data_IF_854357159929
#
_entry.id   IF_854357159929
#
_cell.length_a   1.000
_cell.length_b   1.000
_cell.length_c   1.000
_cell.angle_alpha   90.00
_cell.angle_beta   90.00
_cell.angle_gamma   90.00
#
_symmetry.space_group_name_H-M   'P 1'
#
loop_
_entity.id
_entity.type
_entity.pdbx_description
1 polymer ?
#
# COMPACT_ATOMS: atom_id res chain seq x y z
N UNK A 1 -16.85 14.68 14.77
CA UNK A 1 -17.01 15.28 13.19
C UNK A 1 -16.92 14.07 12.61
N UNK A 2 -18.06 14.07 11.75
CA UNK A 2 -18.55 12.77 10.97
C UNK A 2 -17.38 12.70 9.99
N UNK A 3 -16.75 11.55 9.93
CA UNK A 3 -15.85 11.16 8.98
C UNK A 3 -16.65 10.64 7.75
N UNK A 4 -16.87 11.95 6.80
CA UNK A 4 -17.73 11.41 5.80
C UNK A 4 -16.12 10.79 4.43
N UNK A 5 -16.78 9.46 4.47
CA UNK A 5 -15.65 8.45 4.06
C UNK A 5 -16.15 8.63 2.66
N UNK A 6 -15.56 9.48 1.61
CA UNK A 6 -16.17 9.47 0.54
C UNK A 6 -16.23 8.89 -0.71
N UNK A 7 -16.67 8.51 -0.99
CA UNK A 7 -17.34 7.85 -2.13
C UNK A 7 -16.06 7.48 -3.21
N UNK A 8 -15.80 8.77 -3.62
CA UNK A 8 -14.20 9.04 -4.25
C UNK A 8 -13.33 8.39 -3.90
N UNK A 9 -12.69 8.35 -2.48
CA UNK A 9 -11.41 7.59 -2.19
C UNK A 9 -11.67 6.07 -2.23
N UNK A 10 -13.13 5.49 -1.53
CA UNK A 10 -13.22 4.01 -1.77
C UNK A 10 -12.92 3.64 -3.72
N UNK A 11 -13.66 4.42 -4.35
CA UNK A 11 -13.80 4.52 -5.25
C UNK A 11 -11.95 4.74 -5.99
N UNK A 12 -11.14 5.18 -5.68
CA UNK A 12 -9.59 5.92 -5.87
C UNK A 12 -8.55 4.40 -5.42
N UNK A 13 -9.19 3.46 -4.09
CA UNK A 13 -8.50 2.52 -3.63
C UNK A 13 -8.78 1.70 -4.41
N UNK A 14 -9.91 1.18 -4.77
CA UNK A 14 -10.55 0.02 -5.67
C UNK A 14 -9.73 -0.33 -6.77
N UNK A 15 -10.05 0.86 -7.13
CA UNK A 15 -9.71 1.06 -8.69
C UNK A 15 -7.99 0.86 -9.11
N UNK A 16 -6.98 0.79 -8.12
CA UNK A 16 -5.98 1.46 -8.54
C UNK A 16 -4.79 0.21 -9.02
N UNK A 17 -4.21 -0.12 -9.58
CA UNK A 17 -3.54 -1.25 -10.60
C UNK A 17 -2.60 -2.26 -9.44
N UNK A 18 -2.20 -1.39 -8.92
CA UNK A 18 -0.80 -1.98 -8.28
C UNK A 18 -1.31 -1.57 -6.24
N UNK A 19 -2.56 -1.84 -6.28
CA UNK A 19 -2.77 -1.53 -4.71
C UNK A 19 -3.37 -3.15 -4.48
N UNK A 20 -4.28 -3.01 -3.03
CA UNK A 20 -4.50 -4.26 -2.47
C UNK A 20 -5.49 -5.03 -3.44
N UNK A 21 -5.29 -5.80 -4.02
CA UNK A 21 -5.95 -6.27 -5.28
C UNK A 21 -6.79 -7.25 -5.23
N UNK A 22 -7.11 -7.88 -3.97
CA UNK A 22 -7.81 -8.77 -3.60
C UNK A 22 -8.63 -8.46 -2.38
N UNK A 23 -8.95 -7.30 -2.19
CA UNK A 23 -10.50 -6.31 -1.09
C UNK A 23 -11.38 -5.85 -2.13
N UNK A 24 -12.49 -6.63 -1.69
CA UNK A 24 -13.72 -6.38 -2.06
C UNK A 24 -14.10 -4.98 -2.15
N UNK A 25 -15.11 -4.56 -2.59
CA UNK A 25 -15.53 -3.24 -2.29
C UNK A 25 -15.86 -2.32 -1.13
N UNK A 26 -16.46 -3.84 -0.04
CA UNK A 26 -17.22 -3.89 1.21
C UNK A 26 -15.78 -3.76 1.90
N UNK A 27 -15.15 -4.90 2.37
CA UNK A 27 -13.36 -4.65 2.42
C UNK A 27 -12.84 -3.72 2.68
N UNK A 28 -13.49 -2.78 1.38
CA UNK A 28 -12.78 -0.64 1.08
C UNK A 28 -13.58 -0.18 1.92
N UNK A 29 -14.57 -0.42 1.94
CA UNK A 29 -15.50 0.53 2.81
C UNK A 29 -15.13 0.59 4.48
N UNK A 30 -15.11 -0.32 5.15
CA UNK A 30 -14.59 -1.02 6.18
C UNK A 30 -13.65 -0.12 6.58
N UNK A 31 -12.52 -0.51 5.61
CA UNK A 31 -11.01 -0.41 5.71
C UNK A 31 -11.34 1.14 6.24
N UNK A 32 -11.62 1.91 5.04
CA UNK A 32 -12.06 3.10 5.09
C UNK A 32 -12.78 4.03 6.42
N UNK A 33 -13.74 3.59 6.83
CA UNK A 33 -14.33 4.10 7.90
C UNK A 33 -13.78 4.13 8.90
N UNK A 34 -12.83 2.79 9.43
CA UNK A 34 -11.89 3.07 10.39
C UNK A 34 -10.80 3.74 10.24
N UNK A 35 -10.15 4.24 9.23
CA UNK A 35 -9.07 4.66 9.10
C UNK A 35 -8.88 6.28 9.33
N UNK A 36 -7.76 6.95 9.10
CA UNK A 36 -7.97 8.11 9.79
C UNK A 36 -7.08 9.33 8.52
N UNK A 37 -7.59 10.17 8.35
CA UNK A 37 -7.34 10.88 7.38
C UNK A 37 -5.94 11.87 7.65
N UNK A 38 -4.68 11.75 6.92
CA UNK A 38 -3.48 11.84 6.91
C UNK A 38 -2.88 13.11 6.04
N UNK A 39 -2.25 13.94 6.29
CA UNK A 39 -1.61 14.72 5.05
C UNK A 39 -0.21 15.08 5.12
N UNK A 40 0.24 14.88 4.17
CA UNK A 40 2.01 15.19 4.49
C UNK A 40 2.69 16.20 3.28
N UNK A 41 3.79 17.04 3.65
CA UNK A 41 3.93 18.36 2.80
C UNK A 41 5.14 17.74 1.58
N UNK A 42 5.11 18.02 0.91
CA UNK A 42 6.69 17.44 -0.09
C UNK A 42 7.90 17.67 0.63
N UNK A 43 8.41 16.28 0.55
CA UNK A 43 9.41 15.84 1.13
C UNK A 43 9.64 15.60 2.64
N UNK A 44 7.92 15.25 2.92
CA UNK A 44 8.14 15.16 4.58
C UNK A 44 8.71 13.19 4.20
N UNK A 45 9.22 12.59 5.51
CA UNK A 45 9.06 11.39 5.60
C UNK A 45 7.78 10.66 6.22
N UNK A 46 6.77 9.69 5.34
CA UNK A 46 5.94 8.99 5.53
C UNK A 46 6.47 7.65 6.86
N UNK A 47 7.27 7.09 6.37
CA UNK A 47 8.19 6.17 6.99
C UNK A 47 9.40 6.56 7.41
N UNK A 48 9.87 6.36 8.63
CA UNK A 48 10.95 7.30 8.87
C UNK A 48 12.31 5.74 9.15
N UNK A 49 13.24 5.67 8.35
CA UNK A 49 14.00 4.65 8.45
C UNK A 49 14.77 4.26 10.06
N UNK A 50 14.78 3.22 10.72
CA UNK A 50 14.98 2.91 11.69
C UNK A 50 13.86 3.06 12.92
N UNK A 51 12.96 3.40 12.58
CA UNK A 51 11.43 3.24 13.60
C UNK A 51 10.30 2.55 13.06
N UNK A 52 10.01 2.38 13.97
CA UNK A 52 8.70 1.13 13.89
C UNK A 52 7.71 1.49 13.31
N UNK A 53 7.14 1.48 12.17
CA UNK A 53 5.75 1.72 11.58
C UNK A 53 4.42 0.97 12.52
N UNK A 54 3.52 1.42 13.16
CA UNK A 54 2.43 1.14 13.82
C UNK A 54 1.51 0.65 13.15
N UNK A 55 1.13 1.28 11.96
CA UNK A 55 0.50 0.81 11.16
C UNK A 55 0.67 0.76 9.49
N UNK A 56 -0.59 1.40 8.72
CA UNK A 56 0.29 0.93 7.16
C UNK A 56 -1.13 2.52 6.72
N UNK A 57 -0.04 2.70 5.64
CA UNK A 57 -0.57 4.13 5.00
C UNK A 57 -1.26 3.95 3.38
N UNK A 58 -2.45 3.94 2.88
CA UNK A 58 -3.29 4.24 1.87
C UNK A 58 -3.07 5.39 0.97
N UNK A 59 -2.09 5.36 0.00
CA UNK A 59 -2.09 6.90 -0.48
C UNK A 59 -3.56 7.14 -1.33
N UNK A 60 -4.01 8.03 -1.45
CA UNK A 60 -5.36 8.77 -1.78
C UNK A 60 -5.02 10.20 -2.95
N UNK A 61 -3.93 10.57 -2.75
CA UNK A 61 -3.61 11.71 -3.42
C UNK A 61 -2.44 11.73 -2.99
N UNK A 62 -1.57 12.19 -4.49
CA UNK A 62 0.17 12.77 -4.19
C UNK A 62 0.87 11.06 -4.63
N UNK A 63 2.42 11.39 -5.07
CA UNK A 63 2.93 10.15 -4.94
C UNK A 63 4.18 10.74 -3.77
N UNK A 64 4.52 9.08 -3.67
CA UNK A 64 5.97 8.71 -2.59
C UNK A 64 6.86 8.34 -3.37
N UNK A 65 8.16 8.10 -2.57
CA UNK A 65 8.92 6.93 -3.29
C UNK A 65 10.06 7.08 -1.83
N UNK A 66 10.72 5.36 -2.08
CA UNK A 66 11.44 4.69 -0.84
C UNK A 66 12.70 5.29 -1.01
N UNK A 67 13.51 5.49 -0.13
CA UNK A 67 14.52 6.03 -0.75
C UNK A 67 15.60 4.69 0.12
N UNK A 68 16.51 4.59 -1.07
CA UNK A 68 17.30 3.49 -0.95
C UNK A 68 18.89 3.72 -0.70
N UNK A 69 19.76 3.34 0.07
CA UNK A 69 20.91 4.31 0.24
C UNK A 69 21.83 4.09 -0.83
N UNK A 70 22.00 3.34 -1.65
CA UNK A 70 22.92 2.84 -2.42
C UNK A 70 22.44 2.86 -4.28
N UNK A 71 21.31 2.79 -4.05
CA UNK A 71 20.29 2.49 -5.47
C UNK A 71 19.34 3.98 -5.92
N UNK A 72 19.36 5.14 -5.10
CA UNK A 72 18.43 6.25 -5.17
C UNK A 72 17.30 5.55 -4.85
N UNK A 73 15.64 6.12 -5.63
CA UNK A 73 14.93 6.19 -5.50
C UNK A 73 14.18 5.46 -6.09
N UNK A 74 13.01 4.17 -5.33
CA UNK A 74 12.37 3.57 -6.19
C UNK A 74 11.35 3.96 -7.28
N UNK A 75 10.43 3.80 -8.12
CA UNK A 75 9.66 4.21 -8.69
C UNK A 75 8.31 4.55 -7.43
N UNK A 76 8.06 5.55 -8.00
CA UNK A 76 7.00 6.36 -7.33
C UNK A 76 6.09 5.22 -6.68
N UNK A 77 5.25 5.41 -5.83
CA UNK A 77 4.00 5.01 -5.14
C UNK A 77 2.92 5.88 -5.24
N UNK A 78 1.86 5.46 -6.01
CA UNK A 78 0.79 6.56 -6.13
C UNK A 78 -0.59 6.09 -5.44
N UNK A 79 -1.57 6.87 -6.07
CA UNK A 79 -3.04 6.69 -5.41
C UNK A 79 -3.31 5.18 -5.43
N UNK A 80 -4.01 4.46 -4.20
CA UNK A 80 -4.62 3.28 -4.10
C UNK A 80 -3.37 2.07 -3.15
N UNK A 81 -2.03 2.89 -3.70
CA UNK A 81 -1.03 1.95 -3.00
C UNK A 81 -0.87 1.96 -1.55
N UNK A 82 -0.21 0.89 -1.24
CA UNK A 82 0.27 0.85 -0.21
C UNK A 82 1.76 1.39 0.26
N UNK A 83 1.80 1.90 1.70
CA UNK A 83 3.63 2.09 2.37
C UNK A 83 3.66 1.43 3.35
N UNK A 84 4.41 1.19 4.25
CA UNK A 84 4.46 0.67 5.82
C UNK A 84 4.51 -0.35 6.06
N UNK A 85 4.09 -1.20 4.98
CA UNK A 85 3.46 -2.30 4.77
C UNK A 85 4.79 -3.53 5.61
N UNK A 86 6.06 -3.47 4.99
CA UNK A 86 6.99 -4.29 6.28
C UNK A 86 7.10 -4.38 7.44
N UNK A 87 7.20 -3.35 8.21
CA UNK A 87 7.26 -2.79 9.35
C UNK A 87 5.88 -3.49 10.42
N UNK A 88 4.65 -3.27 9.11
CA UNK A 88 3.55 -3.89 10.11
C UNK A 88 3.83 -5.52 9.65
N UNK A 89 4.56 -6.06 8.70
CA UNK A 89 4.36 -7.55 8.74
C UNK A 89 5.17 -7.81 9.56
N UNK A 90 6.29 -7.52 10.07
CA UNK A 90 7.45 -8.13 10.60
C UNK A 90 7.47 -7.90 12.04
N UNK A 91 7.30 -6.51 12.32
CA UNK A 91 7.50 -5.85 13.13
C UNK A 91 8.65 -5.11 14.03
N UNK A 92 9.58 -5.12 12.70
CA UNK A 92 11.09 -4.82 12.46
C UNK A 92 11.00 -2.89 12.25
N UNK A 93 11.75 -2.27 12.77
CA UNK A 93 12.53 -0.99 12.39
C UNK A 93 12.29 -0.89 11.07
N UNK A 94 11.50 0.37 10.19
CA UNK A 94 12.01 0.58 8.60
C UNK A 94 13.30 0.71 8.46
N UNK A 95 13.51 -0.59 7.14
CA UNK A 95 15.02 -0.16 6.95
C UNK A 95 15.23 1.02 5.59
N UNK A 96 14.37 1.75 5.22
CA UNK A 96 14.16 2.82 3.95
C UNK A 96 13.24 4.01 4.73
N UNK A 97 13.27 5.20 4.16
CA UNK A 97 12.65 6.49 4.20
C UNK A 97 11.76 6.46 3.34
N UNK A 98 10.62 6.59 3.25
CA UNK A 98 9.24 7.06 2.17
C UNK A 98 9.16 8.30 2.53
N UNK A 99 9.44 9.10 1.33
CA UNK A 99 8.97 10.50 1.55
C UNK A 99 8.16 10.91 0.17
N UNK A 100 7.46 11.97 0.76
CA UNK A 100 6.44 12.63 -0.23
C UNK A 100 7.23 13.46 -1.15
N UNK A 101 6.56 13.09 -2.22
CA UNK A 101 7.71 13.66 -3.39
C UNK A 101 6.66 14.76 -4.17
N UNK A 102 5.04 14.53 -3.23
CA UNK A 102 4.38 15.67 -3.79
C UNK A 102 3.27 16.36 -2.77
N UNK A 103 2.41 16.87 -2.46
CA UNK A 103 1.67 16.71 -1.02
C UNK A 103 0.74 15.23 -1.37
N UNK A 104 0.75 14.68 -0.49
CA UNK A 104 0.03 13.06 0.23
C UNK A 104 -1.09 13.33 0.90
N UNK A 105 -1.99 12.96 0.73
CA UNK A 105 -3.08 12.66 1.38
C UNK A 105 -3.08 10.96 1.35
N UNK A 106 -2.87 10.31 2.87
CA UNK A 106 -3.41 8.82 3.06
C UNK A 106 -4.23 8.93 3.95
N UNK A 107 -4.90 7.31 3.84
CA UNK A 107 -5.31 6.97 5.24
C UNK A 107 -4.28 6.04 5.93
N UNK A 108 -4.33 6.07 7.37
CA UNK A 108 -3.29 5.76 8.19
C UNK A 108 -4.46 4.28 8.81
N UNK A 109 -4.33 3.34 9.11
CA UNK A 109 -4.61 2.42 9.58
C UNK A 109 -3.55 1.81 10.62
N UNK A 110 -3.84 1.84 11.97
CA UNK A 110 -3.25 1.38 12.90
C UNK A 110 -3.30 -0.17 13.06
N UNK A 111 -1.91 -0.74 13.72
CA UNK A 111 -2.53 -2.17 14.13
C UNK A 111 -3.68 -2.59 15.21
N UNK A 112 -3.70 -1.78 16.24
CA UNK A 112 -4.66 -2.46 16.81
C UNK A 112 -6.28 -2.26 16.33
N UNK A 113 -6.61 -1.35 15.16
CA UNK A 113 -7.93 -1.16 14.57
C UNK A 113 -7.41 -2.37 13.67
N UNK A 114 -6.28 -2.68 12.72
CA UNK A 114 -6.57 -3.56 11.89
C UNK A 114 -6.98 -5.41 12.33
N UNK A 115 -6.12 -5.41 13.61
CA UNK A 115 -6.46 -6.58 14.30
C UNK A 115 -8.04 -6.35 14.47
N UNK A 116 -8.44 -5.80 15.43
CA UNK A 116 -10.25 -5.90 15.79
C UNK A 116 -10.87 -6.15 14.16
N UNK A 117 -10.50 -5.31 12.89
CA UNK A 117 -11.09 -5.57 12.19
C UNK A 117 -11.22 -6.98 11.91
N UNK A 118 -9.90 -8.19 11.91
CA UNK A 118 -9.63 -8.94 11.35
C UNK A 118 -10.30 -10.06 12.12
N UNK A 119 -10.39 -9.60 13.54
CA UNK A 119 -11.12 -10.45 14.22
C UNK A 119 -13.02 -10.86 14.37
N UNK A 120 -13.34 -9.37 13.74
CA UNK A 120 -14.58 -9.05 13.19
C UNK A 120 -14.77 -10.06 12.45
N UNK A 121 -14.05 -9.62 10.93
CA UNK A 121 -14.22 -10.23 9.58
C UNK A 121 -12.58 -11.01 9.53
N UNK A 122 -12.99 -12.05 9.56
CA UNK A 122 -11.22 -13.27 9.48
C UNK A 122 -11.36 -13.09 7.52
N UNK A 123 -12.28 -12.74 6.93
CA UNK A 123 -12.15 -13.54 5.81
C UNK A 123 -11.40 -11.85 5.13
N UNK A 124 -11.79 -10.82 5.67
CA UNK A 124 -11.23 -9.57 5.57
C UNK A 124 -9.65 -9.76 5.60
N UNK A 125 -9.18 -10.31 6.54
CA UNK A 125 -7.39 -10.24 7.06
C UNK A 125 -6.64 -11.36 5.97
N UNK A 126 -7.52 -12.20 5.90
CA UNK A 126 -7.06 -13.39 4.38
C UNK A 126 -6.95 -11.99 3.30
N UNK A 127 -7.67 -11.80 2.82
CA UNK A 127 -7.66 -10.85 1.91
C UNK A 127 -6.57 -9.91 1.88
N UNK A 128 -6.82 -9.05 2.89
CA UNK A 128 -5.69 -7.78 3.19
C UNK A 128 -4.00 -8.34 3.66
N UNK A 129 -3.63 -9.52 3.76
CA UNK A 129 -2.66 -10.33 3.93
C UNK A 129 -2.26 -11.04 2.52
N UNK A 130 -2.79 -11.20 2.08
CA UNK A 130 -2.75 -11.59 0.45
C UNK A 130 -2.25 -10.62 -0.38
N UNK A 131 -3.18 -9.81 -0.25
CA UNK A 131 -2.94 -8.26 -1.42
C UNK A 131 -1.49 -7.68 -1.13
N UNK A 132 -1.12 -7.66 0.11
CA UNK A 132 0.44 -7.52 0.95
C UNK A 132 1.24 -8.15 0.32
N UNK A 133 1.37 -9.45 0.30
CA UNK A 133 2.03 -10.11 0.19
C UNK A 133 2.19 -10.43 -1.64
N UNK A 134 1.14 -10.36 -2.45
CA UNK A 134 1.20 -10.24 -3.48
C UNK A 134 2.11 -8.73 -4.01
N UNK A 135 1.42 -7.59 -3.62
CA UNK A 135 2.08 -6.02 -3.85
C UNK A 135 3.82 -6.28 -3.65
N UNK A 136 4.03 -7.37 -2.42
CA UNK A 136 5.54 -7.23 -2.02
C UNK A 136 6.45 -8.08 -3.04
N UNK A 137 5.44 -9.26 -3.44
CA UNK A 137 6.21 -9.86 -4.84
C UNK A 137 6.23 -9.38 -5.89
N UNK A 138 5.56 -8.35 -6.20
CA UNK A 138 5.72 -7.60 -7.34
C UNK A 138 6.69 -6.76 -7.20
N UNK A 139 7.09 -5.52 -6.11
CA UNK A 139 8.19 -5.18 -5.88
C UNK A 139 9.31 -5.88 -5.94
N UNK A 140 9.31 -6.50 -5.16
CA UNK A 140 10.89 -7.99 -5.33
C UNK A 140 10.94 -8.26 -6.45
N UNK A 141 10.48 -8.54 -7.18
CA UNK A 141 10.34 -8.74 -8.91
C UNK A 141 11.10 -7.82 -9.54
N UNK A 142 10.44 -7.03 -9.57
CA UNK A 142 11.02 -5.02 -9.97
C UNK A 142 12.45 -4.91 -9.86
N UNK A 143 12.95 -5.24 -8.56
CA UNK A 143 14.26 -4.98 -7.90
C UNK A 143 15.11 -5.66 -8.56
N UNK A 144 14.81 -7.12 -8.55
CA UNK A 144 15.49 -8.37 -9.14
C UNK A 144 15.71 -8.06 -10.70
N UNK A 145 14.34 -8.16 -11.44
CA UNK A 145 14.80 -7.53 -13.02
C UNK A 145 13.72 -7.08 -13.25
N UNK A 146 15.10 -5.54 -13.16
CA UNK A 146 13.72 -4.20 -13.96
C UNK A 146 13.53 -4.30 -15.24
N UNK A 147 14.42 -4.95 -16.06
CA UNK A 147 14.65 -4.82 -17.24
C UNK A 147 13.34 -6.25 -18.24
N UNK A 148 13.07 -7.20 -17.22
CA UNK A 148 12.47 -8.08 -17.66
C UNK A 148 10.88 -8.24 -18.06
N UNK A 149 10.47 -6.73 -17.07
CA UNK A 149 9.27 -6.76 -17.49
C UNK A 149 8.31 -5.36 -18.61
N UNK A 150 9.48 -5.18 -19.71
CA UNK A 150 9.65 -4.53 -20.69
C UNK A 150 9.39 -5.74 -21.87
N UNK A 151 9.75 -6.71 -21.24
CA UNK A 151 9.90 -7.93 -22.99
C UNK A 151 8.72 -9.50 -22.67
N UNK A 152 7.96 -9.16 -21.41
CA UNK A 152 7.06 -10.06 -21.28
C UNK A 152 5.77 -9.06 -21.29
N UNK A 153 4.70 -9.69 -22.71
CA UNK A 153 3.56 -9.04 -22.75
C UNK A 153 2.57 -10.29 -21.86
N UNK A 154 1.56 -9.49 -22.08
CA UNK A 154 0.20 -10.59 -21.47
C UNK A 154 0.96 -11.87 -21.27
N UNK A 155 1.14 -12.91 -20.44
CA UNK A 155 0.85 -14.42 -20.77
C UNK A 155 -0.42 -14.58 -21.93
N UNK A 156 -0.06 -15.40 -23.03
CA UNK A 156 -0.66 -15.83 -23.95
C UNK A 156 -1.36 -17.50 -23.25
N UNK A 157 -2.72 -17.43 -23.06
CA UNK A 157 -3.21 -18.64 -22.42
C UNK A 157 -3.08 -19.89 -23.75
N UNK A 158 -2.04 -21.12 -23.12
CA UNK A 158 -2.12 -22.19 -23.92
C UNK A 158 -2.92 -22.55 -24.88
N UNK A 159 -2.65 -22.58 -25.95
CA UNK A 159 -3.96 -23.61 -27.07
C UNK A 159 -3.99 -24.60 -26.39
N UNK A 160 -5.67 -25.03 -26.25
CA UNK A 160 -6.09 -26.19 -26.39
C UNK A 160 -6.07 -26.63 -27.60
N UNK A 161 -5.01 -27.83 -27.86
CA UNK A 161 -4.71 -29.19 -28.96
C UNK A 161 -6.27 -29.86 -28.75
#
# INVERSE_FOLDING_TARGET
>A
MSKTTSHQDVSILSSAKNGLAYLTPNDWALIADKSVRMQFKPGESIVKKGKRTHGVYLLLKGTAAVQLPKQGTTPAIGPGEVCGEISFIDELPATADVVAKEAVEAYYLDRPTVQSLFELFPHLGSRFYRSLASSLSRRLRELIDPVGRSAVGPATPPKKE
#
